data_IF_466780292702
#
_entry.id   IF_466780292702
#
_cell.length_a   1.000
_cell.length_b   1.000
_cell.length_c   1.000
_cell.angle_alpha   90.00
_cell.angle_beta   90.00
_cell.angle_gamma   90.00
#
_symmetry.space_group_name_H-M   'P 1'
#
loop_
_entity.id
_entity.type
_entity.pdbx_description
1 polymer ?
#
# COMPACT_ATOMS: atom_id res chain seq x y z
N UNK A 1 -17.23 -63.57 -29.75
CA UNK A 1 -17.49 -63.81 -28.39
C UNK A 1 -16.92 -63.38 -27.57
N UNK A 2 -17.26 -61.90 -27.12
CA UNK A 2 -16.93 -61.06 -26.30
C UNK A 2 -17.33 -61.45 -24.88
N UNK A 3 -16.83 -61.90 -24.24
CA UNK A 3 -17.11 -62.02 -22.54
C UNK A 3 -16.80 -60.79 -22.09
N UNK A 4 -18.24 -60.37 -21.35
CA UNK A 4 -18.05 -58.69 -20.82
C UNK A 4 -18.01 -59.57 -19.23
N UNK A 5 -17.06 -58.28 -18.47
CA UNK A 5 -16.63 -58.09 -17.08
C UNK A 5 -17.92 -57.16 -16.64
N UNK A 6 -18.40 -57.98 -15.60
CA UNK A 6 -19.12 -57.33 -14.80
C UNK A 6 -18.32 -56.34 -13.79
N UNK A 7 -18.55 -55.46 -13.69
CA UNK A 7 -18.21 -54.47 -12.33
C UNK A 7 -19.46 -53.94 -11.59
N UNK A 8 -19.36 -54.91 -10.68
CA UNK A 8 -20.19 -54.32 -9.28
C UNK A 8 -20.52 -53.27 -8.94
N UNK A 9 -21.70 -52.70 -8.82
CA UNK A 9 -22.36 -51.35 -8.36
C UNK A 9 -22.54 -51.18 -7.02
N UNK A 10 -21.12 -50.88 -6.30
CA UNK A 10 -21.58 -50.44 -4.56
C UNK A 10 -22.07 -49.19 -4.52
N UNK A 11 -23.41 -49.40 -4.06
CA UNK A 11 -24.12 -47.85 -3.40
C UNK A 11 -23.47 -47.39 -2.15
N UNK A 12 -22.75 -46.42 -2.73
CA UNK A 12 -21.89 -45.02 -1.63
C UNK A 12 -23.34 -44.96 -1.02
N UNK A 13 -23.63 -45.12 0.22
CA UNK A 13 -24.88 -44.32 1.00
C UNK A 13 -24.16 -42.90 1.30
N UNK A 14 -25.22 -42.22 1.02
CA UNK A 14 -25.48 -40.64 2.01
C UNK A 14 -24.44 -40.63 3.06
N UNK A 15 -23.87 -39.15 3.23
CA UNK A 15 -23.79 -38.61 4.17
C UNK A 15 -24.10 -37.15 4.12
N UNK A 16 -24.77 -36.16 4.78
CA UNK A 16 -25.19 -35.06 4.86
C UNK A 16 -24.75 -33.88 5.66
N UNK A 17 -24.01 -32.85 5.09
CA UNK A 17 -23.57 -31.71 5.91
C UNK A 17 -21.88 -31.87 5.99
N UNK A 18 -21.35 -31.46 5.06
CA UNK A 18 -20.00 -30.34 5.76
C UNK A 18 -20.13 -29.01 4.78
N UNK A 19 -19.63 -28.12 5.55
CA UNK A 19 -19.84 -26.78 5.92
C UNK A 19 -18.55 -25.88 4.65
N UNK A 20 -19.20 -25.09 4.00
CA UNK A 20 -18.37 -23.66 4.00
C UNK A 20 -17.50 -23.73 3.06
N UNK A 21 -17.10 -24.37 1.27
CA UNK A 21 -15.86 -24.16 0.58
C UNK A 21 -16.35 -22.80 -0.22
N UNK A 22 -15.49 -21.37 0.57
CA UNK A 22 -15.40 -20.55 0.63
C UNK A 22 -14.24 -20.70 -1.19
N UNK A 23 -14.75 -20.50 -2.02
CA UNK A 23 -13.95 -20.44 -3.39
C UNK A 23 -13.22 -19.87 -3.30
N UNK A 24 -11.43 -20.05 -3.21
CA UNK A 24 -10.32 -19.29 -3.09
C UNK A 24 -9.97 -18.69 -4.20
N UNK A 25 -10.49 -17.02 -3.85
CA UNK A 25 -10.24 -15.79 -4.41
C UNK A 25 -8.36 -15.88 -5.01
N UNK A 26 -8.39 -16.48 -6.17
CA UNK A 26 -6.91 -16.49 -6.63
C UNK A 26 -6.48 -15.01 -7.55
N UNK A 27 -6.97 -14.37 -7.63
CA UNK A 27 -6.75 -13.36 -8.34
C UNK A 27 -7.43 -11.79 -7.16
N UNK A 28 -6.66 -10.95 -7.25
CA UNK A 28 -6.75 -9.92 -6.53
C UNK A 28 -6.27 -8.80 -7.64
N UNK A 29 -7.46 -7.15 -7.17
CA UNK A 29 -7.15 -6.11 -8.19
C UNK A 29 -5.57 -5.71 -7.43
N UNK A 30 -4.73 -4.71 -8.10
CA UNK A 30 -3.95 -4.16 -7.20
C UNK A 30 -4.49 -2.38 -6.90
N UNK A 31 -4.78 -1.61 -5.92
CA UNK A 31 -5.19 -0.25 -6.02
C UNK A 31 -4.56 0.71 -6.44
N UNK A 32 -2.88 0.07 -6.86
CA UNK A 32 -2.06 1.03 -7.24
C UNK A 32 -1.81 1.07 -8.70
N UNK A 33 -1.59 -0.03 -9.55
CA UNK A 33 -1.43 -0.05 -10.79
C UNK A 33 -2.46 -0.66 -11.63
N UNK A 34 -3.81 -0.54 -10.82
CA UNK A 34 -5.18 -0.99 -11.38
C UNK A 34 -5.18 -2.17 -12.10
N UNK A 35 -4.00 -3.35 -12.31
CA UNK A 35 -4.06 -4.33 -12.94
C UNK A 35 -4.81 -5.76 -11.82
N UNK A 36 -5.41 -6.80 -12.21
CA UNK A 36 -5.86 -7.71 -11.68
C UNK A 36 -4.40 -8.57 -11.72
N UNK A 37 -3.71 -9.45 -10.54
CA UNK A 37 -2.86 -10.12 -10.29
C UNK A 37 -3.13 -11.20 -9.50
N UNK A 38 -2.41 -12.45 -9.65
CA UNK A 38 -2.45 -13.54 -8.72
C UNK A 38 -2.19 -13.20 -6.94
N UNK A 39 -2.86 -13.94 -6.37
CA UNK A 39 -2.97 -13.77 -4.76
C UNK A 39 -1.48 -14.16 -4.16
N UNK A 40 -0.68 -14.55 -4.85
CA UNK A 40 0.48 -14.70 -4.50
C UNK A 40 1.69 -13.68 -4.93
N UNK A 41 1.01 -12.58 -5.95
CA UNK A 41 1.77 -11.48 -6.67
C UNK A 41 1.58 -10.02 -5.13
N UNK A 42 0.69 -10.44 -4.02
CA UNK A 42 0.29 -9.62 -3.29
C UNK A 42 1.18 -10.51 -1.94
N UNK A 43 1.73 -9.67 -1.39
CA UNK A 43 2.40 -9.60 0.83
C UNK A 43 1.25 -9.90 1.40
N UNK A 44 1.38 -10.90 2.20
CA UNK A 44 0.41 -10.87 3.19
C UNK A 44 -0.05 -9.61 4.14
N UNK A 45 -1.11 -9.25 4.54
CA UNK A 45 -1.20 -8.52 5.72
C UNK A 45 -2.39 -8.80 6.50
N UNK A 46 -2.13 -9.07 7.87
CA UNK A 46 -2.99 -9.60 8.79
C UNK A 46 -4.25 -8.58 9.06
N UNK A 47 -3.85 -7.71 8.90
CA UNK A 47 -4.86 -6.34 9.57
C UNK A 47 -5.55 -6.34 8.66
N UNK A 48 -5.77 -6.79 7.83
CA UNK A 48 -6.98 -6.94 6.25
C UNK A 48 -7.50 -8.00 6.31
N UNK A 49 -8.69 -7.74 5.75
CA UNK A 49 -10.07 -8.67 6.24
C UNK A 49 -9.77 -10.22 5.01
N UNK A 50 -8.82 -9.69 3.88
CA UNK A 50 -8.02 -10.94 3.00
C UNK A 50 -6.96 -11.31 3.39
N UNK A 51 -6.41 -10.95 4.36
CA UNK A 51 -4.95 -11.56 4.66
C UNK A 51 -4.06 -11.10 3.88
N UNK A 52 -4.29 -10.12 2.86
CA UNK A 52 -3.45 -9.62 1.54
C UNK A 52 -2.96 -8.13 1.96
N UNK A 53 -2.16 -7.90 1.30
CA UNK A 53 -1.67 -6.14 0.78
C UNK A 53 -2.71 -5.67 -0.28
N UNK A 54 -2.85 -4.36 -0.71
CA UNK A 54 -4.07 -3.67 -1.60
C UNK A 54 -3.39 -3.53 -2.69
N UNK A 55 -2.32 -3.60 -2.64
CA UNK A 55 -0.89 -3.50 -3.64
C UNK A 55 0.16 -4.60 -4.04
N UNK A 56 0.32 -4.67 -5.14
CA UNK A 56 0.88 -6.14 -5.57
C UNK A 56 2.77 -5.65 -5.20
N UNK A 57 3.34 -6.92 -5.37
CA UNK A 57 5.12 -6.68 -4.77
C UNK A 57 5.85 -6.02 -5.78
N UNK A 58 5.01 -5.67 -7.02
CA UNK A 58 5.96 -5.08 -7.73
C UNK A 58 5.84 -3.92 -7.54
N UNK A 59 4.34 -3.31 -7.09
CA UNK A 59 3.93 -1.79 -7.29
C UNK A 59 5.02 -1.08 -5.81
N UNK A 60 4.68 -2.63 -5.15
CA UNK A 60 5.38 -1.83 -3.32
C UNK A 60 7.16 -1.97 -3.57
N UNK A 61 7.52 -2.65 -4.80
CA UNK A 61 8.85 -2.65 -4.94
C UNK A 61 9.46 -1.21 -5.45
N UNK A 62 9.03 -0.53 -6.59
CA UNK A 62 9.00 0.57 -7.04
C UNK A 62 8.80 1.72 -6.20
N UNK A 63 7.86 1.91 -5.29
CA UNK A 63 7.98 2.79 -4.11
C UNK A 63 8.56 2.42 -3.24
N UNK A 64 9.29 1.31 -2.63
CA UNK A 64 10.22 1.31 -2.16
C UNK A 64 11.58 1.65 -2.56
N UNK A 65 11.54 1.71 -3.68
CA UNK A 65 13.16 2.17 -4.51
C UNK A 65 13.13 3.51 -4.30
N UNK A 66 11.81 4.52 -4.67
CA UNK A 66 11.90 5.90 -4.80
C UNK A 66 12.46 6.48 -3.74
N UNK A 67 12.05 6.12 -2.51
CA UNK A 67 12.67 6.23 -1.35
C UNK A 67 13.83 5.87 -0.95
N UNK A 68 14.91 5.21 -1.18
CA UNK A 68 15.48 3.91 -0.16
C UNK A 68 15.90 4.16 1.17
N UNK A 69 16.12 5.62 1.46
CA UNK A 69 16.32 5.82 2.83
C UNK A 69 15.17 6.03 3.78
N UNK A 70 13.59 6.12 3.42
CA UNK A 70 12.46 6.27 4.14
C UNK A 70 12.93 5.42 5.68
N UNK A 71 12.85 4.51 5.56
CA UNK A 71 13.03 3.50 6.83
C UNK A 71 14.20 3.99 7.43
N UNK A 72 15.24 3.88 6.91
CA UNK A 72 16.35 4.69 7.86
C UNK A 72 16.08 5.79 8.90
N UNK A 73 15.84 6.90 7.90
CA UNK A 73 15.11 8.50 8.39
C UNK A 73 14.13 7.70 9.56
N UNK A 74 13.18 7.53 9.21
CA UNK A 74 12.31 6.89 10.55
C UNK A 74 12.74 5.89 11.69
N UNK A 75 13.54 5.24 11.53
CA UNK A 75 14.85 4.59 12.30
C UNK A 75 15.35 5.30 13.11
N UNK A 76 16.02 6.85 12.49
CA UNK A 76 17.18 8.01 12.78
C UNK A 76 16.25 8.57 14.13
N UNK A 77 15.07 8.99 13.63
CA UNK A 77 14.41 9.82 14.38
C UNK A 77 13.36 8.78 15.57
N UNK A 78 13.43 7.89 15.57
CA UNK A 78 13.10 6.99 16.79
C UNK A 78 14.29 6.62 17.25
N UNK A 79 15.54 6.41 17.05
CA UNK A 79 16.89 6.52 18.24
C UNK A 79 17.51 7.81 18.53
N UNK A 80 16.82 8.79 18.10
CA UNK A 80 16.92 10.10 18.63
C UNK A 80 16.07 10.42 20.04
N UNK A 81 14.61 10.06 19.14
CA UNK A 81 13.48 10.05 20.74
C UNK A 81 14.18 9.06 21.60
N UNK A 82 14.58 8.21 21.64
CA UNK A 82 14.87 7.49 22.68
C UNK A 82 16.39 7.26 23.21
N UNK A 83 17.13 8.26 22.72
CA UNK A 83 18.04 8.92 23.30
C UNK A 83 18.09 10.16 24.34
N UNK A 84 16.74 10.64 24.27
CA UNK A 84 16.21 11.91 24.42
C UNK A 84 16.70 13.34 23.73
N UNK A 85 17.30 12.84 22.59
CA UNK A 85 17.81 14.30 21.77
C UNK A 85 16.23 14.86 20.77
N UNK A 86 15.40 14.11 20.65
CA UNK A 86 13.95 14.47 20.38
C UNK A 86 13.21 14.57 21.31
N UNK A 87 12.03 14.91 21.62
CA UNK A 87 10.63 14.75 22.44
C UNK A 87 10.12 13.68 21.70
N UNK A 88 9.33 13.29 22.28
CA UNK A 88 8.31 12.14 22.11
C UNK A 88 7.10 12.92 21.26
N UNK A 89 6.86 12.82 19.96
CA UNK A 89 5.70 13.32 18.96
C UNK A 89 4.76 13.77 19.96
N UNK A 90 3.98 12.61 20.76
CA UNK A 90 2.68 13.27 21.50
C UNK A 90 2.81 14.05 22.70
N UNK A 91 3.75 14.73 22.91
CA UNK A 91 4.03 15.80 23.51
C UNK A 91 4.38 17.23 22.74
N UNK A 92 3.98 16.96 21.58
CA UNK A 92 4.46 18.20 20.62
C UNK A 92 2.48 18.63 20.04
N UNK A 93 2.64 19.63 20.26
CA UNK A 93 1.66 20.25 19.32
C UNK A 93 1.85 19.97 17.76
N UNK A 94 1.15 19.74 16.87
CA UNK A 94 0.87 19.60 15.35
C UNK A 94 0.62 20.93 14.72
N UNK A 95 1.93 21.52 13.85
CA UNK A 95 2.20 22.65 13.63
C UNK A 95 1.50 23.14 12.44
N UNK A 96 0.36 22.24 11.71
CA UNK A 96 -0.34 22.72 11.06
C UNK A 96 -1.92 22.72 11.86
N UNK A 97 -1.86 22.78 13.13
CA UNK A 97 -3.47 22.81 13.55
C UNK A 97 -3.92 22.68 14.88
N UNK A 98 -2.75 22.76 15.59
CA UNK A 98 -2.61 23.06 16.79
C UNK A 98 -2.84 21.86 18.20
N UNK A 99 -3.70 20.57 17.39
CA UNK A 99 -4.00 20.05 18.54
C UNK A 99 -2.62 19.05 18.50
N UNK A 100 -2.73 18.13 19.18
CA UNK A 100 -1.53 16.81 19.75
C UNK A 100 -1.34 16.12 18.82
N UNK A 101 0.58 16.33 18.45
CA UNK A 101 0.95 15.65 17.33
C UNK A 101 0.61 14.54 17.24
N UNK A 102 1.08 13.40 16.45
CA UNK A 102 0.70 11.51 16.60
C UNK A 102 1.97 11.23 15.72
N UNK A 103 3.09 12.15 14.93
CA UNK A 103 3.37 11.61 13.55
C UNK A 103 4.98 12.66 13.31
N UNK A 104 5.80 12.05 13.19
CA UNK A 104 7.10 13.13 12.89
C UNK A 104 7.25 13.38 10.82
N UNK A 105 6.98 14.44 10.31
CA UNK A 105 6.61 14.74 9.20
C UNK A 105 7.75 15.33 8.42
N UNK A 106 8.78 14.15 7.40
CA UNK A 106 9.91 14.81 6.63
C UNK A 106 9.86 15.72 5.86
N UNK A 107 9.28 16.98 6.12
CA UNK A 107 9.39 18.27 5.62
C UNK A 107 10.19 18.68 4.14
N UNK A 108 11.70 17.86 4.24
CA UNK A 108 12.73 18.48 3.86
C UNK A 108 13.05 16.81 2.78
N UNK A 109 12.44 16.09 2.93
CA UNK A 109 12.98 14.35 2.09
C UNK A 109 13.62 14.01 2.55
N UNK A 110 13.92 12.43 2.72
CA UNK A 110 14.63 12.06 3.14
C UNK A 110 16.25 11.05 3.00
N UNK A 111 16.68 13.01 2.54
CA UNK A 111 18.58 12.40 2.46
C UNK A 111 18.85 12.78 4.28
N UNK A 112 20.03 11.90 4.14
CA UNK A 112 20.53 11.92 5.48
C UNK A 112 20.96 13.11 6.39
N UNK A 113 20.89 14.24 5.44
CA UNK A 113 21.09 15.23 6.67
C UNK A 113 19.76 15.95 6.97
N UNK A 114 19.23 15.42 6.11
CA UNK A 114 17.39 15.51 6.65
C UNK A 114 17.00 14.63 7.90
N UNK A 115 17.67 13.74 8.66
CA UNK A 115 16.78 12.94 8.88
C UNK A 115 16.34 13.13 10.59
N UNK A 116 16.89 14.08 10.79
CA UNK A 116 16.36 14.51 12.31
C UNK A 116 15.22 15.76 12.34
N UNK A 117 15.70 16.53 11.04
CA UNK A 117 14.85 17.35 10.18
C UNK A 117 13.22 17.49 9.94
N UNK A 118 12.97 16.95 10.98
CA UNK A 118 11.07 17.08 11.42
C UNK A 118 9.66 17.94 11.99
N UNK A 119 8.82 18.02 11.62
CA UNK A 119 8.12 18.47 12.07
C UNK A 119 6.86 17.88 12.71
N UNK A 120 6.39 18.09 13.76
CA UNK A 120 5.17 17.16 14.56
C UNK A 120 3.97 17.53 14.10
N UNK A 121 3.03 16.59 13.49
CA UNK A 121 1.96 16.35 12.67
C UNK A 121 0.91 15.37 13.06
N UNK A 122 -0.29 15.84 13.46
CA UNK A 122 -1.26 14.84 13.64
C UNK A 122 -1.87 14.43 12.45
N UNK A 123 -2.12 12.96 12.55
CA UNK A 123 -2.46 11.99 11.46
C UNK A 123 -3.41 12.27 10.28
N UNK A 124 -4.20 13.76 10.96
CA UNK A 124 -5.35 14.15 9.54
C UNK A 124 -4.99 15.31 9.27
N UNK A 125 -3.95 16.34 9.59
CA UNK A 125 -2.82 16.64 8.52
C UNK A 125 -2.05 16.03 7.90
N UNK A 126 -1.27 14.93 8.15
CA UNK A 126 -0.69 14.57 7.54
C UNK A 126 -1.41 13.76 6.11
N UNK A 127 -2.33 12.74 6.36
CA UNK A 127 -2.72 12.45 5.83
C UNK A 127 -3.64 13.88 4.29
N UNK A 128 -3.95 14.88 4.85
CA UNK A 128 -4.08 16.02 3.84
C UNK A 128 -2.97 16.39 3.12
N UNK A 129 -1.50 16.68 4.00
CA UNK A 129 -0.55 17.06 3.17
C UNK A 129 -0.21 15.85 1.73
N UNK A 130 -0.34 14.55 2.23
CA UNK A 130 -0.09 13.48 1.32
C UNK A 130 -1.50 13.53 -0.30
N UNK A 131 -2.06 13.96 0.25
CA UNK A 131 -3.60 13.60 -0.92
C UNK A 131 -3.11 15.30 -1.63
N UNK A 132 -2.57 16.11 -1.26
CA UNK A 132 -2.21 17.41 -2.19
C UNK A 132 -1.46 16.94 -3.18
N UNK A 133 -0.22 16.53 -2.57
CA UNK A 133 0.72 16.26 -3.36
C UNK A 133 0.44 15.13 -4.35
N UNK A 134 -0.83 14.23 -4.41
CA UNK A 134 -0.98 13.29 -5.34
C UNK A 134 -1.93 14.20 -6.40
N UNK A 135 -2.64 14.86 -5.74
CA UNK A 135 -3.74 15.99 -6.86
C UNK A 135 -2.76 16.58 -7.89
N UNK A 136 -1.64 17.15 -7.51
CA UNK A 136 -0.65 17.84 -8.01
C UNK A 136 0.08 17.14 -9.08
N UNK A 137 0.04 16.16 -8.99
CA UNK A 137 1.02 15.21 -10.03
C UNK A 137 -0.14 14.73 -11.37
N UNK A 138 -1.22 15.12 -11.33
CA UNK A 138 -2.11 14.85 -12.37
C UNK A 138 -2.44 16.23 -13.19
N UNK A 139 -2.18 17.50 -12.61
CA UNK A 139 -2.13 18.70 -13.43
C UNK A 139 -1.05 19.03 -14.04
N UNK A 140 -0.03 18.48 -14.09
CA UNK A 140 1.47 18.74 -14.35
C UNK A 140 1.91 17.90 -16.14
N UNK A 141 0.58 17.07 -16.18
CA UNK A 141 0.91 16.15 -17.40
C UNK A 141 -0.26 16.18 -18.20
N UNK A 142 -0.93 17.81 -18.15
CA UNK A 142 -1.85 18.43 -19.09
C UNK A 142 -0.82 19.73 -20.52
N UNK A 143 -0.01 19.95 -19.80
CA UNK A 143 1.00 20.92 -20.60
C UNK A 143 1.72 21.49 -21.45
N UNK A 144 1.98 19.63 -22.28
CA UNK A 144 3.17 19.52 -23.15
C UNK A 144 2.29 18.27 -24.16
N UNK A 145 1.77 18.86 -24.77
CA UNK A 145 1.34 18.46 -26.23
C UNK A 145 0.78 19.14 -27.04
N UNK A 146 2.10 19.71 -27.86
CA UNK A 146 1.67 20.36 -29.10
C UNK A 146 0.69 20.27 -29.93
N UNK A 147 -0.25 21.63 -29.83
CA UNK A 147 -1.17 21.24 -30.85
C UNK A 147 -0.76 21.26 -32.17
N UNK A 148 -1.06 20.08 -32.90
CA UNK A 148 -0.65 20.40 -34.17
C UNK A 148 -1.72 20.91 -34.69
N UNK A 149 -1.92 22.28 -35.50
CA UNK A 149 -2.73 22.59 -35.86
C UNK A 149 -2.59 22.09 -37.61
N UNK A 150 -3.86 20.96 -37.66
CA UNK A 150 -4.35 21.07 -39.30
C UNK A 150 -4.84 21.78 -39.62
N UNK A 151 -3.94 22.55 -40.90
CA UNK A 151 -4.86 23.42 -41.87
C UNK A 151 -5.08 22.56 -42.82
N UNK A 152 -6.53 22.69 -43.01
CA UNK A 152 -6.96 21.95 -43.95
C UNK A 152 -7.07 22.97 -45.18
N UNK A 153 -6.63 22.46 -46.55
CA UNK A 153 -7.09 23.07 -47.74
C UNK A 153 -7.95 22.54 -48.49
#
# INVERSE_FOLDING_TARGET
MQKQLDLNTHEIKKHPEVSGLRESVQYKYCSRCKQRRHVSEFSKNRSKEDGLQTECKACKRIMRAKDPNHDRARSAVRQAVLAGELQHVSTQDCVKCGKQAQEWHHTKGYAPKNWLDVEPICRSCHRKLERALQSNSFKSTQQNLPFSRFTKK
#
